data_IF_437585859553
#
_entry.id   IF_437585859553
#
_cell.length_a   1.000
_cell.length_b   1.000
_cell.length_c   1.000
_cell.angle_alpha   90.00
_cell.angle_beta   90.00
_cell.angle_gamma   90.00
#
_symmetry.space_group_name_H-M   'P 1'
#
loop_
_entity.id
_entity.type
_entity.pdbx_description
1 polymer ?
#
# COMPACT_ATOMS: atom_id res chain seq x y z
N UNK A 1 0.53 1.85 31.21
CA UNK A 1 0.11 1.39 30.20
C UNK A 1 -0.62 2.15 29.12
N UNK A 2 -0.49 2.70 28.18
CA UNK A 2 -0.65 2.97 26.93
C UNK A 2 -0.13 3.99 25.71
N UNK A 3 0.77 3.68 25.38
CA UNK A 3 0.80 4.46 24.49
C UNK A 3 0.53 4.03 23.11
N UNK A 4 -0.47 3.12 23.22
CA UNK A 4 -1.18 2.19 21.82
C UNK A 4 -2.21 2.68 21.14
N UNK A 5 -3.16 4.01 21.94
CA UNK A 5 -4.14 4.32 21.53
C UNK A 5 -3.81 5.59 20.66
N UNK A 6 -2.92 6.05 19.64
CA UNK A 6 -2.74 6.95 18.85
C UNK A 6 -3.68 6.10 17.71
N UNK A 7 -4.60 7.15 17.11
CA UNK A 7 -5.33 6.42 15.94
C UNK A 7 -4.41 6.32 14.78
N UNK A 8 -4.61 4.68 14.87
CA UNK A 8 -3.41 4.15 13.46
C UNK A 8 -3.64 5.48 12.03
N UNK A 9 -2.41 5.80 12.08
CA UNK A 9 -2.02 6.70 11.02
C UNK A 9 -2.68 5.75 9.49
N UNK A 10 -2.39 4.42 9.38
CA UNK A 10 -3.16 3.76 8.43
C UNK A 10 -4.45 3.00 8.80
N UNK A 11 -5.55 3.34 8.37
CA UNK A 11 -6.70 2.80 8.31
C UNK A 11 -6.60 1.18 7.27
N UNK A 12 -6.68 0.25 8.41
CA UNK A 12 -6.52 -0.78 7.42
C UNK A 12 -7.47 -1.58 6.79
N UNK A 13 -8.60 -0.79 7.11
CA UNK A 13 -10.08 -1.30 6.52
C UNK A 13 -10.70 -2.66 6.73
N UNK A 14 -9.61 -3.32 7.65
CA UNK A 14 -10.26 -3.98 8.33
C UNK A 14 -12.15 -4.85 8.09
N UNK A 15 -13.07 -4.23 8.09
CA UNK A 15 -14.16 -4.47 8.25
C UNK A 15 -14.40 -4.47 6.25
N UNK A 16 -13.88 -3.79 5.92
CA UNK A 16 -13.80 -4.14 4.37
C UNK A 16 -12.90 -5.20 3.34
N UNK A 17 -12.04 -5.05 3.95
CA UNK A 17 -11.08 -6.36 3.44
C UNK A 17 -11.96 -7.64 2.99
N UNK A 18 -12.98 -8.16 3.62
CA UNK A 18 -13.57 -9.20 3.09
C UNK A 18 -14.50 -9.01 2.36
N UNK A 19 -14.62 -7.22 1.72
CA UNK A 19 -15.55 -7.19 0.28
C UNK A 19 -15.12 -7.50 -1.00
N UNK A 20 -15.45 -8.49 -1.93
CA UNK A 20 -14.99 -8.82 -3.17
C UNK A 20 -14.86 -7.33 -4.03
N UNK A 21 -13.94 -6.70 -4.26
CA UNK A 21 -13.89 -5.44 -5.40
C UNK A 21 -13.52 -4.59 -4.65
N UNK A 22 -13.22 -4.53 -3.31
CA UNK A 22 -13.20 -3.27 -2.20
C UNK A 22 -11.51 -2.84 -3.15
N UNK A 23 -10.62 -3.71 -2.79
CA UNK A 23 -8.81 -3.21 -3.33
C UNK A 23 -9.10 -2.74 -4.49
N UNK A 24 -9.90 -3.43 -5.56
CA UNK A 24 -10.24 -3.64 -7.29
C UNK A 24 -10.60 -1.64 -7.22
N UNK A 25 -11.55 -1.18 -6.42
CA UNK A 25 -12.07 -0.31 -6.67
C UNK A 25 -11.32 0.94 -5.54
N UNK A 26 -10.68 0.46 -4.68
CA UNK A 26 -9.90 1.45 -3.84
C UNK A 26 -8.34 1.73 -4.85
N UNK A 27 -8.19 1.12 -5.89
CA UNK A 27 -7.04 1.01 -6.96
C UNK A 27 -7.33 2.06 -8.15
N UNK A 28 -8.64 2.17 -8.58
CA UNK A 28 -9.07 3.11 -9.10
C UNK A 28 -8.90 4.44 -8.21
N UNK A 29 -8.28 4.47 -7.50
CA UNK A 29 -8.62 6.02 -6.53
C UNK A 29 -7.17 6.85 -7.43
N UNK A 30 -7.70 8.04 -7.63
CA UNK A 30 -6.40 8.99 -8.37
C UNK A 30 -5.39 9.36 -7.49
N UNK A 31 -5.60 9.00 -5.95
CA UNK A 31 -4.24 9.50 -5.04
C UNK A 31 -3.57 7.95 -4.45
N UNK A 32 -4.48 6.54 -5.71
CA UNK A 32 -3.37 5.34 -5.23
C UNK A 32 -2.28 5.57 -5.10
N UNK A 33 -1.51 4.91 -4.38
CA UNK A 33 -0.01 4.90 -4.24
C UNK A 33 0.19 3.09 -4.13
N UNK A 34 2.02 2.82 -4.68
CA UNK A 34 2.31 1.60 -4.92
C UNK A 34 3.71 1.76 -3.96
N UNK A 35 4.27 0.98 -2.60
CA UNK A 35 5.69 0.58 -2.17
C UNK A 35 6.14 -0.36 -2.90
N UNK A 36 7.36 -0.53 -3.49
CA UNK A 36 8.16 -1.93 -3.77
C UNK A 36 8.48 -2.64 -2.39
N UNK A 37 8.19 -3.68 -2.43
CA UNK A 37 8.76 -4.62 -1.43
C UNK A 37 9.88 -5.60 -1.93
N UNK A 38 10.58 -6.07 -1.82
CA UNK A 38 11.65 -6.82 -1.74
C UNK A 38 11.54 -7.85 -1.31
N UNK A 39 12.02 -9.19 -1.47
CA UNK A 39 12.10 -10.66 -1.44
C UNK A 39 11.91 -10.86 0.53
N UNK A 40 13.22 -9.75 0.92
CA UNK A 40 13.39 -9.62 2.26
C UNK A 40 12.05 -8.80 2.97
N UNK A 41 11.71 -8.55 2.16
CA UNK A 41 10.57 -7.57 3.39
C UNK A 41 11.01 -5.95 3.17
N UNK A 42 12.71 -5.80 2.32
CA UNK A 42 12.84 -4.26 2.87
C UNK A 42 12.01 -3.52 1.35
N UNK A 43 11.56 -2.43 1.98
CA UNK A 43 10.68 -1.48 1.00
C UNK A 43 11.90 -0.08 0.24
N UNK A 44 11.30 -0.06 -0.86
CA UNK A 44 11.84 1.24 -1.86
C UNK A 44 12.22 2.22 -1.04
N UNK A 45 13.18 3.47 -0.60
CA UNK A 45 13.00 4.38 -0.56
C UNK A 45 14.16 4.87 -1.22
N UNK A 46 14.19 6.28 -1.15
CA UNK A 46 15.31 7.27 -1.59
C UNK A 46 16.07 8.33 -0.38
N UNK A 47 16.74 9.67 -0.71
CA UNK A 47 17.30 10.18 0.11
C UNK A 47 15.92 11.25 0.84
N UNK A 48 15.03 10.89 0.52
CA UNK A 48 13.86 12.00 1.17
C UNK A 48 12.71 11.22 1.46
N UNK A 49 12.88 9.54 1.46
CA UNK A 49 11.91 8.58 2.43
C UNK A 49 11.79 7.41 1.50
N UNK A 50 10.69 7.20 2.13
CA UNK A 50 10.04 6.07 0.76
C UNK A 50 9.54 6.28 -0.66
N UNK A 51 9.86 5.70 -1.45
CA UNK A 51 9.50 5.62 -2.62
C UNK A 51 8.36 5.24 -3.40
N UNK A 52 7.63 6.41 -3.37
CA UNK A 52 6.22 6.04 -3.76
C UNK A 52 5.69 5.94 -5.60
N UNK A 53 5.36 5.05 -5.95
CA UNK A 53 4.68 5.23 -7.63
C UNK A 53 2.94 5.13 -7.33
N UNK A 54 2.64 5.89 -8.53
CA UNK A 54 1.27 5.72 -8.76
C UNK A 54 0.80 4.74 -8.79
N UNK A 55 -0.49 4.51 -9.03
CA UNK A 55 -1.36 3.27 -9.40
C UNK A 55 -1.63 3.92 -10.86
N UNK A 56 -1.19 3.09 -11.51
CA UNK A 56 -1.11 3.15 -13.16
C UNK A 56 -1.34 2.22 -13.78
N UNK A 57 -2.76 1.86 -14.68
CA UNK A 57 -2.61 0.41 -15.37
C UNK A 57 -4.08 0.06 -14.59
N UNK A 58 -4.71 -1.54 -15.10
CA UNK A 58 -5.12 -2.30 -13.96
C UNK A 58 -4.75 -3.17 -13.22
N UNK A 59 -5.00 -3.01 -12.23
CA UNK A 59 -4.75 -3.97 -10.81
C UNK A 59 -4.83 -5.58 -11.22
N UNK A 60 -3.47 -5.89 -11.10
CA UNK A 60 -3.38 -7.24 -10.67
C UNK A 60 -3.25 -8.07 -9.33
N UNK A 61 -4.07 -8.79 -9.05
CA UNK A 61 -4.44 -9.28 -7.89
C UNK A 61 -3.75 -10.06 -7.08
N UNK A 62 -2.45 -10.89 -7.94
CA UNK A 62 -1.44 -11.58 -7.81
C UNK A 62 -0.21 -10.72 -7.39
N UNK A 63 -0.15 -9.53 -7.57
CA UNK A 63 1.25 -8.42 -7.75
C UNK A 63 0.36 -7.06 -6.53
N UNK A 64 -0.47 -7.08 -6.54
CA UNK A 64 -0.60 -5.40 -6.13
C UNK A 64 -1.29 -5.99 -5.19
N UNK A 65 -1.05 -5.97 -4.05
CA UNK A 65 -1.81 -6.22 -2.25
C UNK A 65 -2.04 -4.83 -1.88
N UNK A 66 -3.14 -4.66 -1.35
CA UNK A 66 -3.63 -3.22 -0.81
C UNK A 66 -3.26 -4.00 1.40
N UNK A 67 -2.57 -2.37 1.53
CA UNK A 67 -2.23 -2.44 3.19
C UNK A 67 -3.13 -2.27 3.77
N UNK A 68 -3.54 -0.43 3.07
CA UNK A 68 -5.14 0.00 3.69
C UNK A 68 -5.15 1.29 2.89
N UNK A 69 -5.13 2.95 4.08
CA UNK A 69 -5.66 4.09 3.33
C UNK A 69 -5.08 4.91 4.68
N UNK A 70 -4.00 5.73 4.20
CA UNK A 70 -3.33 6.42 4.64
C UNK A 70 -4.09 7.81 4.40
N UNK A 71 -4.90 8.74 5.30
CA UNK A 71 -4.99 10.06 5.00
C UNK A 71 -6.09 9.71 3.53
N UNK A 72 -7.24 8.82 3.77
CA UNK A 72 -7.84 8.38 2.31
C UNK A 72 -7.26 7.93 1.01
N UNK A 73 -5.98 7.93 1.15
CA UNK A 73 -5.20 7.26 0.51
C UNK A 73 -4.62 5.82 0.44
N UNK A 74 -5.67 5.08 -0.69
CA UNK A 74 -5.19 4.07 -0.97
C UNK A 74 -3.27 3.46 -1.17
N UNK A 75 -2.90 2.38 -0.24
CA UNK A 75 -1.10 2.38 -0.19
C UNK A 75 -1.74 0.60 -0.50
N UNK A 76 -0.71 0.13 -1.93
CA UNK A 76 -0.68 -1.01 -2.29
C UNK A 76 0.94 -1.10 -2.09
N UNK A 77 0.90 -2.37 -1.66
CA UNK A 77 2.62 -3.09 -2.34
C UNK A 77 2.25 -3.62 -3.36
N UNK A 78 4.26 -3.68 -3.98
CA UNK A 78 4.09 -4.55 -5.44
C UNK A 78 5.52 -5.31 -4.54
N UNK A 79 5.84 -6.93 -5.41
CA UNK A 79 7.17 -7.35 -4.77
C UNK A 79 7.87 -6.83 -5.89
N UNK A 80 9.39 -6.30 -5.58
CA UNK A 80 10.42 -5.97 -6.13
C UNK A 80 11.69 -6.85 -6.39
N UNK A 81 12.38 -6.59 -7.64
CA UNK A 81 13.73 -7.35 -7.28
C UNK A 81 14.29 -7.03 -6.22
N UNK A 82 15.28 -7.56 -5.94
CA UNK A 82 16.12 -7.52 -4.43
C UNK A 82 17.16 -6.38 -5.37
N UNK A 83 17.51 -5.25 -5.27
CA UNK A 83 18.53 -4.26 -5.94
C UNK A 83 17.58 -3.14 -6.51
N UNK A 84 16.67 -3.46 -7.00
CA UNK A 84 15.68 -2.10 -7.21
C UNK A 84 15.41 -0.86 -6.55
N UNK A 85 16.71 -0.20 -5.10
CA UNK A 85 15.93 0.42 -4.60
C UNK A 85 16.26 1.73 -5.23
#
# INVERSE_FOLDING_TARGET
MSQWQQDPILDRGEGRRSEPGWATDAWQHPRAQILGVDANGHVSADEDGLRWVAAEGACDPQRHFMLGLWADRPIFITPIAHGDR
#
